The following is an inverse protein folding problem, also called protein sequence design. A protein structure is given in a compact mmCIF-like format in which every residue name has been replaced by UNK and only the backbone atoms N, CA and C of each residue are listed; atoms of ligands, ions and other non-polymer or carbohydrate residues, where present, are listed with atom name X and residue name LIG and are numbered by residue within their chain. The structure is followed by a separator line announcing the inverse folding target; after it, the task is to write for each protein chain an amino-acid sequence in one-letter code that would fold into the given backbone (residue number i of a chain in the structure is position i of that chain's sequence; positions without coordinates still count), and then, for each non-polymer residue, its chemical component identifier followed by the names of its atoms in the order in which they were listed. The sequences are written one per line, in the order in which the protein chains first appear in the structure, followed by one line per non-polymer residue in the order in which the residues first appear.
data_IF_757220208937
#
_entry.id   IF_757220208937
#
_cell.length_a   1.000
_cell.length_b   1.000
_cell.length_c   1.000
_cell.angle_alpha   90.00
_cell.angle_beta   90.00
_cell.angle_gamma   90.00
#
_symmetry.space_group_name_H-M   'P 1'
#
loop_
_entity.id
_entity.type
_entity.pdbx_description
1 polymer ?
#
# COMPACT_ATOMS: atom_id res chain seq x y z
N UNK A 1 -4.45 4.26 -7.43
CA UNK A 1 -5.99 3.97 -7.55
C UNK A 1 -6.22 4.21 -9.18
N UNK A 2 -5.01 4.07 -10.03
CA UNK A 2 -4.78 3.85 -11.32
C UNK A 2 -6.32 3.73 -11.72
N UNK A 3 -6.99 4.31 -13.22
CA UNK A 3 -8.17 3.57 -13.61
C UNK A 3 -9.47 3.12 -12.99
N UNK A 4 -8.96 3.01 -11.22
CA UNK A 4 -10.32 2.95 -10.25
C UNK A 4 -11.66 3.93 -10.37
N UNK A 5 -12.63 3.53 -10.27
CA UNK A 5 -13.69 4.39 -10.54
C UNK A 5 -14.62 3.87 -9.48
N UNK A 6 -14.38 5.40 -8.51
CA UNK A 6 -14.98 5.92 -7.28
C UNK A 6 -16.05 6.45 -7.60
N UNK A 7 -17.43 6.17 -6.81
CA UNK A 7 -18.82 6.68 -6.67
C UNK A 7 -18.77 7.45 -5.38
N UNK A 8 -18.45 9.38 -5.73
CA UNK A 8 -18.73 9.74 -4.19
C UNK A 8 -20.15 10.14 -3.87
N UNK A 9 -20.92 9.92 -3.27
CA UNK A 9 -22.07 10.13 -2.34
C UNK A 9 -21.35 11.95 -1.18
N UNK A 10 -22.70 12.52 -1.82
CA UNK A 10 -22.22 14.01 -1.14
C UNK A 10 -23.67 14.25 -0.08
N UNK A 11 -23.96 13.87 1.19
CA UNK A 11 -24.80 14.51 1.64
C UNK A 11 -24.84 15.53 2.58
N UNK A 12 -26.38 15.95 2.60
CA UNK A 12 -26.50 17.20 3.89
C UNK A 12 -25.66 17.20 5.23
N UNK A 13 -24.54 18.57 5.19
CA UNK A 13 -23.98 18.83 6.47
C UNK A 13 -22.81 19.86 6.23
N UNK A 14 -22.08 20.46 7.27
CA UNK A 14 -21.05 21.28 6.57
C UNK A 14 -20.01 20.62 6.80
N UNK A 15 -19.89 19.49 6.86
CA UNK A 15 -18.40 18.73 6.75
C UNK A 15 -18.39 19.12 5.08
N UNK A 16 -19.47 19.07 4.39
CA UNK A 16 -19.65 18.93 2.67
C UNK A 16 -18.79 19.66 1.77
N UNK A 17 -18.01 20.89 2.64
CA UNK A 17 -16.84 21.29 2.03
C UNK A 17 -15.61 20.94 2.00
N UNK A 18 -15.44 19.90 2.74
CA UNK A 18 -14.64 18.63 2.71
C UNK A 18 -14.12 18.49 1.12
N UNK A 19 -15.62 17.90 0.67
CA UNK A 19 -15.41 16.78 -0.33
C UNK A 19 -15.08 17.19 -1.59
N UNK A 20 -15.22 18.38 -2.28
CA UNK A 20 -13.95 18.63 -3.19
C UNK A 20 -12.39 18.71 -2.97
N UNK A 21 -11.83 19.02 -2.05
CA UNK A 21 -10.40 18.28 -2.04
C UNK A 21 -10.56 17.08 -1.80
N UNK A 22 -11.26 16.26 -1.35
CA UNK A 22 -11.33 14.83 -1.13
C UNK A 22 -11.42 14.52 -2.86
N UNK A 23 -11.93 14.93 -3.73
CA UNK A 23 -12.17 14.48 -5.31
C UNK A 23 -10.62 15.05 -5.79
N UNK A 24 -10.46 15.87 -4.80
CA UNK A 24 -8.28 16.21 -5.85
C UNK A 24 -7.94 15.00 -5.31
N UNK A 25 -7.71 14.49 -4.04
CA UNK A 25 -6.80 13.88 -3.57
C UNK A 25 -7.27 12.22 -4.04
N UNK A 26 -8.57 12.11 -4.48
CA UNK A 26 -9.22 10.71 -5.00
C UNK A 26 -8.09 10.62 -6.89
N UNK A 27 -8.32 11.86 -7.21
CA UNK A 27 -8.04 12.05 -8.68
C UNK A 27 -6.31 12.07 -8.73
N UNK A 28 -5.46 12.70 -7.69
CA UNK A 28 -4.16 12.82 -7.70
C UNK A 28 -3.69 11.46 -7.72
N UNK A 29 -4.75 10.49 -7.06
CA UNK A 29 -4.28 9.04 -7.04
C UNK A 29 -4.40 8.32 -8.33
N UNK A 30 -4.90 9.24 -9.06
CA UNK A 30 -5.05 8.19 -10.38
C UNK A 30 -6.29 7.64 -10.34
N UNK A 31 -7.63 7.68 -9.78
CA UNK A 31 -8.96 7.46 -9.59
C UNK A 31 -9.52 8.64 -10.55
N UNK A 32 -10.82 7.68 -11.21
CA UNK A 32 -12.11 8.21 -12.02
C UNK A 32 -13.21 8.72 -10.61
N UNK A 33 -13.16 9.67 -10.33
CA UNK A 33 -14.45 9.92 -9.46
C UNK A 33 -15.74 10.98 -10.04
N UNK A 34 -16.72 10.04 -10.52
CA UNK A 34 -18.14 10.32 -9.84
C UNK A 34 -19.52 10.71 -8.97
N UNK A 35 -19.58 11.90 -9.35
CA UNK A 35 -20.26 12.38 -7.82
C UNK A 35 -21.58 12.38 -7.59
N UNK A 36 -22.35 11.78 -6.73
CA UNK A 36 -23.54 11.49 -6.83
C UNK A 36 -24.14 13.04 -5.35
N UNK A 37 -24.90 13.81 -5.15
CA UNK A 37 -25.38 14.76 -4.60
C UNK A 37 -26.58 14.29 -4.18
N UNK A 38 -27.11 14.61 -2.90
CA UNK A 38 -28.52 14.67 -2.17
C UNK A 38 -29.01 15.83 -2.24
N UNK A 39 -29.92 16.36 -2.09
CA UNK A 39 -31.08 17.48 -2.02
C UNK A 39 -29.97 17.87 -1.36
N UNK A 40 -29.70 17.73 0.41
CA UNK A 40 -29.57 18.56 1.31
C UNK A 40 -28.12 18.30 0.93
N UNK A 41 -27.37 17.98 -0.05
CA UNK A 41 -25.65 18.42 0.35
C UNK A 41 -25.38 19.70 -1.09
N UNK A 42 -26.60 19.84 -1.89
CA UNK A 42 -26.52 20.82 -2.73
C UNK A 42 -27.10 22.29 -1.96
N UNK A 43 -27.79 22.42 -0.61
CA UNK A 43 -27.88 23.59 0.21
C UNK A 43 -26.81 24.00 0.86
N UNK A 44 -25.39 23.31 0.78
CA UNK A 44 -24.09 23.35 1.60
C UNK A 44 -22.86 23.63 0.59
N UNK A 45 -22.73 23.11 -0.69
CA UNK A 45 -21.72 23.15 -1.83
C UNK A 45 -22.70 22.78 -3.07
N UNK A 46 -22.26 23.76 -3.94
CA UNK A 46 -22.91 23.62 -5.81
C UNK A 46 -22.61 22.63 -6.38
N UNK A 47 -23.28 21.85 -7.16
CA UNK A 47 -22.67 20.93 -7.83
C UNK A 47 -21.61 21.64 -9.23
N UNK A 48 -21.39 22.98 -9.42
CA UNK A 48 -20.81 23.29 -9.82
C UNK A 48 -19.11 23.08 -9.80
N UNK A 49 -19.10 23.50 -8.39
CA UNK A 49 -17.93 23.37 -8.05
C UNK A 49 -17.31 21.64 -7.96
N UNK A 50 -18.01 20.41 -7.69
CA UNK A 50 -17.94 19.44 -7.79
C UNK A 50 -17.29 18.64 -9.37
N UNK A 51 -18.58 19.79 -10.08
CA UNK A 51 -17.84 19.38 -11.55
C UNK A 51 -16.34 20.14 -12.20
N UNK A 52 -16.28 20.99 -11.63
CA UNK A 52 -14.60 21.88 -11.63
C UNK A 52 -13.55 20.67 -11.00
N UNK A 53 -13.87 20.30 -9.47
CA UNK A 53 -13.22 19.19 -9.36
C UNK A 53 -13.12 17.96 -9.50
N UNK A 54 -14.00 17.28 -10.19
CA UNK A 54 -13.99 16.08 -10.78
C UNK A 54 -13.89 15.71 -12.11
N UNK A 55 -14.20 16.95 -13.10
CA UNK A 55 -14.10 17.00 -14.45
C UNK A 55 -15.43 15.78 -15.06
N UNK A 56 -16.50 15.93 -14.77
CA UNK A 56 -17.62 15.12 -14.80
C UNK A 56 -18.75 15.84 -14.22
N UNK A 57 -20.03 15.72 -14.91
CA UNK A 57 -21.15 16.02 -14.89
C UNK A 57 -21.41 15.33 -13.36
N UNK A 58 -22.40 16.47 -12.28
CA UNK A 58 -22.56 15.97 -11.26
C UNK A 58 -23.85 14.89 -11.20
N UNK A 59 -24.11 13.85 -10.87
CA UNK A 59 -25.75 13.70 -10.87
C UNK A 59 -26.43 13.76 -9.45
N UNK A 60 -27.19 14.09 -9.57
CA UNK A 60 -28.57 14.38 -8.19
C UNK A 60 -29.85 13.62 -8.32
N UNK A 61 -30.86 13.49 -9.81
CA UNK A 61 -31.76 13.12 -9.65
C UNK A 61 -31.67 11.85 -10.13
N UNK A 62 -33.22 11.39 -9.78
CA UNK A 62 -33.44 9.77 -9.80
C UNK A 62 -33.97 9.34 -11.03
N UNK A 63 -34.89 10.50 -11.93
CA UNK A 63 -35.81 10.37 -12.76
C UNK A 63 -35.20 11.49 -13.65
N UNK A 64 -34.08 11.93 -14.05
CA UNK A 64 -33.53 12.26 -15.27
C UNK A 64 -33.75 11.37 -16.78
N UNK A 65 -34.77 12.15 -16.93
CA UNK A 65 -34.80 11.37 -17.88
C UNK A 65 -34.14 10.97 -19.59
N UNK A 66 -33.27 11.39 -19.25
CA UNK A 66 -32.08 11.51 -20.43
C UNK A 66 -31.20 10.49 -19.88
N UNK A 67 -31.19 10.21 -18.46
CA UNK A 67 -30.37 9.20 -18.42
C UNK A 67 -31.20 7.89 -17.93
N UNK A 68 -32.45 7.97 -17.36
CA UNK A 68 -33.50 6.77 -16.95
C UNK A 68 -33.52 5.70 -18.43
N UNK A 69 -33.49 6.17 -19.71
CA UNK A 69 -33.74 6.10 -20.65
C UNK A 69 -33.18 4.86 -21.20
N UNK A 70 -31.78 5.12 -20.37
CA UNK A 70 -30.49 3.92 -20.26
C UNK A 70 -30.59 2.91 -19.39
N UNK A 71 -31.84 3.11 -18.39
CA UNK A 71 -31.04 2.60 -17.05
C UNK A 71 -29.61 3.01 -16.22
N UNK A 72 -30.05 4.52 -16.33
CA UNK A 72 -28.69 5.48 -16.00
C UNK A 72 -28.29 4.92 -14.56
N UNK A 73 -29.60 4.60 -13.56
CA UNK A 73 -28.94 4.48 -12.04
C UNK A 73 -28.10 2.94 -12.10
N UNK A 74 -28.80 2.24 -12.90
CA UNK A 74 -27.80 0.53 -12.98
C UNK A 74 -26.57 0.52 -13.19
N UNK A 75 -26.53 1.22 -14.58
CA UNK A 75 -24.93 1.65 -15.45
C UNK A 75 -24.19 2.44 -14.44
N UNK A 76 -24.24 3.56 -13.59
CA UNK A 76 -23.69 4.15 -12.51
C UNK A 76 -23.50 3.47 -11.49
N UNK A 77 -24.36 2.33 -10.50
CA UNK A 77 -24.09 1.10 -9.68
C UNK A 77 -22.74 -0.01 -10.05
N UNK A 78 -23.05 -0.02 -11.72
CA UNK A 78 -22.00 -0.77 -11.66
C UNK A 78 -20.83 -0.34 -12.71
N UNK A 79 -20.92 0.86 -12.54
CA UNK A 79 -19.46 1.82 -12.95
C UNK A 79 -19.11 1.80 -11.49
N UNK A 80 -19.04 1.67 -10.63
CA UNK A 80 -18.35 1.76 -9.33
C UNK A 80 -17.19 0.66 -8.83
N UNK A 81 -16.38 0.69 -8.76
CA UNK A 81 -15.33 -0.64 -8.59
C UNK A 81 -15.27 0.13 -6.25
N UNK A 82 -15.78 1.23 -6.23
CA UNK A 82 -16.13 1.43 -4.69
C UNK A 82 -17.26 2.62 -4.69
N UNK A 83 -17.92 2.66 -3.60
CA UNK A 83 -18.75 3.76 -3.12
C UNK A 83 -18.62 4.28 -2.03
N UNK A 84 -18.21 5.57 -1.91
CA UNK A 84 -18.11 6.37 -0.80
C UNK A 84 -18.83 7.72 -0.36
N UNK A 85 -19.47 7.33 0.57
CA UNK A 85 -20.11 8.57 1.04
C UNK A 85 -19.46 9.36 2.48
N UNK A 86 -18.89 10.79 1.92
CA UNK A 86 -18.56 11.55 2.45
C UNK A 86 -18.76 13.02 2.40
N UNK A 87 -19.92 13.68 3.09
CA UNK A 87 -19.92 13.17 4.72
C UNK A 87 -21.00 12.47 4.56
N UNK A 88 -21.23 11.17 5.32
CA UNK A 88 -22.62 10.57 5.72
C UNK A 88 -23.33 11.47 6.64
N UNK A 89 -24.38 11.83 6.73
CA UNK A 89 -25.09 12.60 7.63
C UNK A 89 -26.47 11.52 8.59
N UNK A 90 -26.39 11.28 9.32
CA UNK A 90 -27.25 10.88 10.18
C UNK A 90 -28.60 9.91 9.05
N UNK A 91 -28.99 11.22 8.53
CA UNK A 91 -30.34 10.97 7.71
C UNK A 91 -29.67 10.08 6.81
N UNK A 92 -28.79 9.70 6.11
CA UNK A 92 -28.32 9.05 4.89
C UNK A 92 -28.22 7.61 5.78
N UNK A 93 -27.39 7.73 6.70
CA UNK A 93 -27.08 6.18 7.69
C UNK A 93 -27.99 5.86 7.97
N UNK A 94 -29.23 6.41 8.42
CA UNK A 94 -30.58 5.64 8.55
C UNK A 94 -31.58 5.38 7.25
N UNK A 95 -31.41 6.18 6.34
CA UNK A 95 -31.87 5.69 5.03
C UNK A 95 -31.10 4.04 4.63
N UNK A 96 -29.59 4.59 4.67
CA UNK A 96 -29.16 3.06 3.92
C UNK A 96 -29.03 1.76 4.88
N UNK A 97 -29.13 2.06 6.42
CA UNK A 97 -29.05 0.79 7.09
C UNK A 97 -30.84 0.35 6.87
N UNK A 98 -31.46 1.25 6.93
CA UNK A 98 -33.31 0.83 6.22
C UNK A 98 -33.31 0.27 4.93
N UNK A 99 -32.47 0.30 4.38
CA UNK A 99 -32.38 -0.15 2.96
C UNK A 99 -33.54 1.18 1.98
N UNK A 100 -33.82 2.42 2.21
CA UNK A 100 -34.75 3.09 1.63
C UNK A 100 -33.98 3.42 0.21
N UNK A 101 -34.59 3.67 -0.60
CA UNK A 101 -33.72 4.03 -2.16
C UNK A 101 -35.22 4.91 -2.58
N UNK A 102 -34.98 6.22 -2.01
CA UNK A 102 -36.18 7.25 -2.57
C UNK A 102 -35.62 8.78 -3.32
N UNK A 103 -33.80 8.58 -3.32
CA UNK A 103 -33.67 9.65 -3.82
C UNK A 103 -32.14 8.54 -4.79
N UNK A 104 -31.15 9.50 -5.35
CA UNK A 104 -30.58 8.73 -6.67
C UNK A 104 -29.28 7.59 -6.22
N UNK A 105 -28.56 8.47 -4.88
CA UNK A 105 -27.47 8.17 -4.26
C UNK A 105 -28.11 6.64 -3.48
N UNK A 106 -29.63 6.47 -2.24
CA UNK A 106 -29.63 5.39 -2.34
C UNK A 106 -30.05 4.82 -2.78
N UNK A 107 -30.59 4.51 -4.23
CA UNK A 107 -30.95 3.55 -4.65
C UNK A 107 -29.63 3.33 -5.50
N UNK A 108 -28.10 3.94 -5.59
CA UNK A 108 -27.13 3.49 -6.26
C UNK A 108 -26.54 2.23 -5.11
N UNK A 109 -26.51 2.87 -3.81
CA UNK A 109 -25.76 2.52 -2.74
C UNK A 109 -27.13 0.70 -2.60
N UNK A 110 -27.81 0.44 -2.94
CA UNK A 110 -29.07 -0.65 -2.67
C UNK A 110 -28.44 -1.25 -4.02
N UNK A 111 -27.81 -0.88 -5.24
CA UNK A 111 -28.30 -1.64 -6.34
C UNK A 111 -26.56 -2.06 -6.92
N UNK A 112 -25.61 -1.40 -5.83
CA UNK A 112 -24.20 -1.75 -6.06
C UNK A 112 -23.43 -2.92 -5.99
N UNK A 113 -22.88 -3.87 -6.69
CA UNK A 113 -21.93 -5.00 -5.81
C UNK A 113 -20.67 -4.13 -5.42
N UNK A 114 -20.19 -3.04 -5.69
CA UNK A 114 -19.30 -2.69 -5.00
C UNK A 114 -19.01 -2.34 -3.51
N UNK A 115 -18.22 -2.26 -3.25
CA UNK A 115 -17.74 -2.64 -1.11
C UNK A 115 -18.20 -0.76 -1.13
N UNK A 116 -19.17 -0.60 -0.46
CA UNK A 116 -19.20 0.59 0.28
C UNK A 116 -18.67 1.09 1.73
N UNK A 117 -18.80 2.70 1.92
CA UNK A 117 -17.51 3.10 2.77
C UNK A 117 -18.89 4.25 3.28
N UNK A 118 -18.50 4.42 4.75
CA UNK A 118 -19.34 5.79 4.97
C UNK A 118 -18.48 6.47 5.52
N UNK A 119 -18.31 7.85 6.03
CA UNK A 119 -17.35 8.97 6.60
C UNK A 119 -18.44 9.29 6.96
N UNK A 120 -19.03 9.48 8.37
CA UNK A 120 -20.19 9.82 9.12
C UNK A 120 -19.74 11.45 9.49
N UNK A 121 -20.35 12.35 9.11
CA UNK A 121 -20.02 13.50 9.89
C UNK A 121 -21.43 14.62 10.40
N UNK A 122 -21.32 14.35 12.06
CA UNK A 122 -22.48 15.35 12.57
C UNK A 122 -22.28 15.56 13.89
N UNK A 123 -23.19 16.01 14.59
CA UNK A 123 -22.75 16.54 16.23
C UNK A 123 -22.47 15.42 17.07
N UNK A 124 -21.80 15.63 18.12
CA UNK A 124 -21.19 14.72 18.60
C UNK A 124 -22.71 13.91 19.39
N UNK A 125 -23.73 14.75 19.75
CA UNK A 125 -24.89 14.84 20.57
C UNK A 125 -25.53 13.44 19.50
N UNK A 126 -25.70 14.11 18.04
CA UNK A 126 -26.08 12.93 17.19
C UNK A 126 -25.47 11.69 16.67
N UNK A 127 -24.05 11.86 16.73
CA UNK A 127 -23.60 10.73 16.56
C UNK A 127 -23.75 9.35 18.45
N UNK A 128 -23.99 9.90 19.38
CA UNK A 128 -24.05 9.19 20.57
C UNK A 128 -25.55 8.72 20.69
N UNK A 129 -26.44 9.22 19.85
CA UNK A 129 -27.56 8.57 19.65
C UNK A 129 -28.24 7.32 19.46
N UNK A 130 -28.64 6.82 20.36
CA UNK A 130 -28.59 5.31 20.16
C UNK A 130 -29.14 4.79 18.84
N UNK A 131 -29.92 5.54 17.97
CA UNK A 131 -30.39 5.29 16.84
C UNK A 131 -29.29 5.33 15.55
N UNK A 132 -28.80 6.51 16.01
CA UNK A 132 -27.39 6.13 14.60
C UNK A 132 -26.51 5.31 15.27
N UNK A 133 -26.29 4.96 16.88
CA UNK A 133 -25.45 3.77 17.12
C UNK A 133 -26.01 2.61 16.23
N UNK A 134 -26.57 2.34 16.37
CA UNK A 134 -28.17 1.25 16.33
C UNK A 134 -27.63 1.18 14.48
N UNK A 135 -27.73 2.32 13.64
CA UNK A 135 -27.66 2.48 12.06
C UNK A 135 -26.68 1.62 11.84
N UNK A 136 -25.08 2.29 12.43
CA UNK A 136 -23.74 2.46 12.07
C UNK A 136 -23.34 0.69 12.22
N UNK A 137 -23.90 0.43 13.83
CA UNK A 137 -23.70 -1.36 13.77
C UNK A 137 -24.47 -2.52 13.06
N UNK A 138 -25.56 -1.72 12.62
CA UNK A 138 -26.22 -2.68 11.26
C UNK A 138 -25.79 -2.64 10.13
N UNK A 139 -24.92 -1.14 9.60
CA UNK A 139 -24.45 -1.33 8.21
C UNK A 139 -22.97 -1.92 8.40
N UNK A 140 -21.94 -1.72 9.36
CA UNK A 140 -20.98 -2.88 9.80
C UNK A 140 -20.83 -3.94 9.50
N UNK A 141 -22.22 -4.93 10.20
CA UNK A 141 -22.85 -5.94 10.03
C UNK A 141 -23.16 -6.53 9.08
N UNK A 142 -23.72 -5.51 7.67
CA UNK A 142 -24.04 -5.81 6.42
C UNK A 142 -22.41 -5.87 5.77
N UNK A 143 -21.15 -5.43 5.81
CA UNK A 143 -19.99 -5.24 5.42
C UNK A 143 -19.39 -3.46 4.81
N UNK A 144 -20.79 -2.98 5.47
CA UNK A 144 -20.38 -1.21 5.21
C UNK A 144 -18.92 -1.15 6.11
N UNK A 145 -18.21 -0.43 5.84
CA UNK A 145 -16.89 0.02 6.39
C UNK A 145 -17.54 1.55 6.83
N UNK A 146 -17.30 1.77 8.22
CA UNK A 146 -17.36 2.81 8.67
C UNK A 146 -16.06 3.68 8.77
N UNK A 147 -15.82 5.01 8.40
CA UNK A 147 -14.93 5.44 8.32
C UNK A 147 -14.51 7.11 9.12
N UNK A 148 -14.15 6.51 10.87
CA UNK A 148 -14.50 7.40 12.08
C UNK A 148 -15.49 7.41 11.99
N UNK A 149 -16.11 8.80 13.00
CA UNK A 149 -15.81 9.85 12.75
C UNK A 149 -14.36 10.12 13.67
N UNK A 150 -13.83 11.13 13.29
CA UNK A 150 -13.06 12.11 13.93
C UNK A 150 -13.62 12.24 15.54
N UNK A 151 -12.40 13.02 16.47
CA UNK A 151 -12.73 13.68 17.60
C UNK A 151 -12.02 14.93 16.96
N UNK A 152 -12.51 16.30 18.10
CA UNK A 152 -12.37 17.67 17.65
C UNK A 152 -13.09 18.60 17.86
N UNK A 153 -13.03 20.05 17.46
CA UNK A 153 -13.85 21.38 17.67
C UNK A 153 -14.66 20.99 16.33
N UNK A 154 -16.21 21.13 16.81
CA UNK A 154 -17.49 20.93 15.75
C UNK A 154 -17.99 22.87 15.35
N UNK A 155 -18.68 22.21 14.17
CA UNK A 155 -19.30 23.89 13.56
C UNK A 155 -20.20 24.76 14.76
N UNK A 156 -20.80 23.97 15.58
CA UNK A 156 -21.90 24.34 16.93
C UNK A 156 -20.49 24.90 17.79
N UNK A 157 -19.43 24.48 18.25
CA UNK A 157 -18.82 25.53 19.26
C UNK A 157 -18.65 24.13 20.32
N UNK A 158 -18.87 23.64 20.30
CA UNK A 158 -18.60 21.96 21.14
C UNK A 158 -17.31 21.18 21.02
N UNK A 159 -16.50 20.21 21.55
CA UNK A 159 -15.28 19.49 21.37
C UNK A 159 -15.82 17.53 21.65
N UNK A 160 -15.56 16.64 20.52
CA UNK A 160 -16.28 15.64 20.50
C UNK A 160 -16.02 14.83 19.74
N UNK A 161 -16.71 13.38 19.95
CA UNK A 161 -16.76 12.81 18.06
C UNK A 161 -17.58 13.27 17.65
N UNK A 162 -17.49 13.47 16.00
CA UNK A 162 -18.76 13.94 14.66
C UNK A 162 -17.95 14.10 13.82
N UNK A 163 -16.68 14.92 13.99
CA UNK A 163 -16.20 14.94 13.09
C UNK A 163 -15.99 14.15 11.20
N UNK A 164 -16.18 14.89 10.46
CA UNK A 164 -15.84 13.78 9.11
C UNK A 164 -14.10 13.74 9.18
N UNK A 165 -13.38 12.74 9.17
CA UNK A 165 -12.09 12.49 8.66
C UNK A 165 -11.53 13.53 7.85
N UNK A 166 -10.14 13.57 7.76
CA UNK A 166 -9.61 14.71 6.68
C UNK A 166 -9.80 14.01 5.50
N UNK A 167 -9.90 14.80 4.12
CA UNK A 167 -9.68 14.23 3.20
C UNK A 167 -8.63 13.54 2.52
N UNK A 168 -7.41 13.53 2.87
CA UNK A 168 -6.28 12.02 2.94
C UNK A 168 -6.53 11.14 3.35
N UNK A 169 -7.02 11.22 4.74
CA UNK A 169 -7.03 9.93 5.43
C UNK A 169 -8.31 9.17 4.58
N UNK A 170 -8.95 9.78 4.22
CA UNK A 170 -9.98 8.62 3.71
C UNK A 170 -9.88 8.34 2.52
N UNK A 171 -8.68 9.90 1.52
CA UNK A 171 -8.40 8.92 0.16
C UNK A 171 -7.39 7.40 0.34
N UNK A 172 -6.68 7.76 1.57
CA UNK A 172 -6.23 6.06 1.69
C UNK A 172 -6.70 5.19 2.49
N UNK A 173 -8.03 5.12 3.11
CA UNK A 173 -8.81 4.04 3.56
C UNK A 173 -9.82 3.22 2.11
N UNK A 174 -9.80 4.74 1.69
CA UNK A 174 -10.82 4.15 0.49
C UNK A 174 -9.67 3.17 -0.80
N UNK A 175 -8.64 3.38 -0.98
CA UNK A 175 -7.43 2.15 -1.70
C UNK A 175 -7.80 0.90 -0.94
N UNK A 176 -8.05 0.89 0.59
CA UNK A 176 -8.23 -0.40 1.25
C UNK A 176 -9.60 -0.96 0.83
N UNK A 177 -10.55 -0.39 0.45
CA UNK A 177 -11.77 -1.06 0.43
C UNK A 177 -12.13 -1.69 -1.53
N UNK A 178 -10.61 -1.37 -1.88
CA UNK A 178 -10.97 -1.71 -3.25
C UNK A 178 -10.17 -2.88 -3.31
N UNK A 179 -11.18 -4.37 -4.04
CA UNK A 179 -10.77 -5.46 -4.45
C UNK A 179 -9.29 -5.33 -4.40
N UNK A 180 -8.20 -6.30 -4.21
CA UNK A 180 -7.15 -7.12 -4.74
C UNK A 180 -7.11 -7.01 -6.35
N UNK A 181 -6.57 -5.72 -7.60
CA UNK A 181 -6.50 -6.40 -8.85
C UNK A 181 -5.37 -6.50 -9.27
N UNK A 182 -5.11 -7.31 -9.58
CA UNK A 182 -3.51 -7.37 -10.66
C UNK A 182 -3.20 -8.60 -10.37
N UNK A 183 -1.57 -9.32 -11.00
CA UNK A 183 -1.17 -10.28 -10.84
C UNK A 183 -0.89 -10.93 -9.94
N UNK A 184 -0.62 -9.82 -8.90
CA UNK A 184 -0.44 -10.62 -7.53
C UNK A 184 -1.13 -10.70 -6.65
N UNK A 185 -2.84 -10.20 -7.27
CA UNK A 185 -4.06 -10.65 -5.75
C UNK A 185 -3.71 -11.83 -5.33
N UNK A 186 -4.63 -11.80 -4.42
CA UNK A 186 -4.32 -13.14 -2.98
C UNK A 186 -3.01 -13.31 -2.55
N UNK A 187 -2.20 -12.98 -3.76
CA UNK A 187 -0.69 -13.45 -2.68
C UNK A 187 -0.11 -12.01 -1.92
N UNK A 188 0.86 -13.06 -0.21
CA UNK A 188 1.49 -12.28 0.03
C UNK A 188 2.96 -12.27 0.05
N UNK A 189 3.19 -10.97 0.05
CA UNK A 189 4.57 -10.41 -0.25
C UNK A 189 5.61 -9.96 0.91
N UNK A 190 6.36 -10.58 1.00
CA UNK A 190 7.68 -9.92 2.46
C UNK A 190 8.56 -9.30 1.67
N UNK A 191 8.93 -8.59 2.26
CA UNK A 191 10.07 -7.71 1.42
C UNK A 191 10.88 -7.14 2.89
N UNK A 192 11.92 -6.95 2.91
CA UNK A 192 13.03 -6.32 3.59
C UNK A 192 14.17 -5.22 2.94
N UNK A 193 13.75 -4.39 3.86
CA UNK A 193 14.09 -2.90 2.67
C UNK A 193 14.79 -1.90 3.87
N UNK A 194 15.81 -0.73 3.70
CA UNK A 194 16.99 -0.20 3.96
C UNK A 194 17.83 -1.22 4.57
N UNK A 195 18.82 -0.06 5.64
CA UNK A 195 19.88 -0.53 5.95
C UNK A 195 19.96 -1.57 7.09
N UNK A 196 20.89 -2.38 7.71
CA UNK A 196 21.10 -2.22 9.29
C UNK A 196 21.66 -1.66 10.10
N UNK A 197 22.02 -1.76 11.35
CA UNK A 197 22.77 -0.68 12.17
C UNK A 197 23.20 -1.65 13.38
N UNK A 198 24.39 -2.26 13.24
CA UNK A 198 25.15 -2.79 14.64
C UNK A 198 25.72 -1.96 15.33
N UNK A 199 25.28 -2.59 16.74
CA UNK A 199 25.99 -1.20 17.71
C UNK A 199 27.41 -1.71 17.96
N UNK A 200 28.23 -0.38 18.22
CA UNK A 200 29.68 -0.54 18.23
C UNK A 200 29.15 -0.45 19.79
N UNK A 201 28.39 0.73 20.53
CA UNK A 201 28.38 1.33 21.63
C UNK A 201 26.67 2.09 21.61
N UNK A 202 26.03 3.04 22.53
CA UNK A 202 24.70 3.75 22.46
C UNK A 202 24.63 4.46 21.44
N UNK A 203 26.04 5.19 21.11
CA UNK A 203 26.44 6.50 20.15
C UNK A 203 26.75 6.07 18.97
N UNK A 204 27.57 4.84 19.20
CA UNK A 204 28.17 4.42 17.31
C UNK A 204 27.54 3.15 16.81
N UNK A 205 27.30 3.36 15.84
CA UNK A 205 26.80 1.59 14.68
C UNK A 205 27.89 1.54 13.65
N UNK A 206 27.93 0.45 13.29
CA UNK A 206 28.57 0.00 11.86
C UNK A 206 26.94 -0.21 10.72
N UNK A 207 27.59 0.71 9.86
CA UNK A 207 26.02 0.28 8.72
C UNK A 207 26.53 0.27 7.16
N UNK A 208 25.52 -0.30 6.50
CA UNK A 208 25.63 -0.02 4.64
C UNK A 208 25.15 1.33 4.48
N UNK A 209 25.64 1.67 3.22
CA UNK A 209 25.30 3.29 2.46
C UNK A 209 23.65 2.87 1.71
N UNK A 210 22.68 2.71 2.55
CA UNK A 210 21.15 2.02 1.64
C UNK A 210 20.36 3.51 1.97
N UNK A 211 19.40 3.89 1.43
CA UNK A 211 19.11 5.03 1.24
C UNK A 211 17.20 3.90 1.48
N UNK A 212 17.17 2.77 1.35
CA UNK A 212 16.03 2.37 1.57
C UNK A 212 15.18 2.08 -0.10
N UNK A 213 15.00 3.17 -0.56
CA UNK A 213 14.52 4.04 -1.76
C UNK A 213 13.99 2.38 -2.51
N UNK A 214 14.65 1.63 -2.84
CA UNK A 214 14.72 0.71 -3.65
C UNK A 214 13.60 0.04 -3.25
N UNK A 215 13.88 -0.53 -2.17
CA UNK A 215 13.13 -1.86 -1.39
C UNK A 215 11.31 -1.22 -1.15
N UNK A 216 11.59 -0.04 -0.92
CA UNK A 216 10.51 0.77 -0.73
C UNK A 216 9.52 1.02 -1.79
N UNK A 217 9.84 0.86 -3.13
CA UNK A 217 9.15 1.17 -4.47
C UNK A 217 9.32 -0.02 -4.66
N UNK A 218 9.68 -1.52 -4.39
CA UNK A 218 8.86 -2.39 -4.52
C UNK A 218 8.22 -3.05 -4.05
N UNK A 219 8.14 -2.71 -2.47
CA UNK A 219 6.47 -2.64 -1.89
C UNK A 219 5.55 -2.25 -2.44
N UNK A 220 5.59 -0.51 -3.00
CA UNK A 220 4.30 -0.27 -3.64
C UNK A 220 4.48 -0.65 -4.84
N UNK A 221 5.61 -1.54 -6.02
CA UNK A 221 4.93 -1.55 -7.01
C UNK A 221 4.19 -3.43 -7.05
N UNK A 222 4.67 -4.06 -5.77
CA UNK A 222 4.10 -5.37 -4.92
C UNK A 222 2.50 -4.63 -4.80
N UNK A 223 2.28 -4.04 -3.56
CA UNK A 223 0.76 -3.63 -3.56
C UNK A 223 -0.12 -3.04 -4.77
N UNK A 224 0.25 -2.34 -5.76
CA UNK A 224 -0.15 -2.14 -7.15
C UNK A 224 -0.25 -3.04 -7.64
N UNK A 225 0.47 -4.16 -7.65
CA UNK A 225 -0.30 -5.25 -8.53
C UNK A 225 -0.96 -6.32 -7.83
N UNK A 226 -1.88 -5.78 -6.57
CA UNK A 226 -2.81 -6.52 -5.42
C UNK A 226 -2.29 -7.38 -4.62
N UNK A 227 -0.69 -6.99 -4.43
CA UNK A 227 -0.28 -7.88 -3.26
C UNK A 227 -0.60 -7.28 -1.89
N UNK A 228 -0.84 -8.56 -1.18
CA UNK A 228 -1.05 -8.28 0.72
C UNK A 228 0.32 -7.91 0.87
N UNK A 229 1.47 -6.43 1.58
CA UNK A 229 2.59 -6.37 1.57
C UNK A 229 3.19 -6.62 2.98
N UNK A 230 4.27 -7.36 3.40
CA UNK A 230 4.66 -6.16 5.02
C UNK A 230 6.36 -6.24 4.04
N UNK A 231 6.40 -5.13 4.84
CA UNK A 231 7.66 -4.49 4.63
C UNK A 231 8.69 -4.42 6.32
N UNK A 232 9.53 -5.19 6.14
CA UNK A 232 10.78 -5.13 6.98
C UNK A 232 11.37 -4.33 6.89
N UNK A 233 11.68 -3.03 7.84
CA UNK A 233 12.49 -1.70 7.35
C UNK A 233 13.42 -2.01 8.00
N UNK A 234 14.54 -1.33 7.78
CA UNK A 234 15.89 -1.22 8.67
C UNK A 234 15.30 0.25 8.74
N UNK A 235 16.50 0.93 9.66
CA UNK A 235 16.13 2.54 10.04
C UNK A 235 16.41 3.71 8.88
N UNK A 236 15.29 4.14 8.48
CA UNK A 236 14.72 5.07 7.43
C UNK A 236 13.83 6.15 7.87
N UNK A 237 13.69 7.23 7.35
CA UNK A 237 12.92 7.98 7.24
C UNK A 237 12.13 7.92 6.53
N UNK A 238 11.51 7.53 5.24
CA UNK A 238 10.55 7.43 4.05
C UNK A 238 9.51 6.89 4.68
N UNK A 239 8.26 7.78 4.18
CA UNK A 239 7.13 7.35 4.20
C UNK A 239 6.99 5.50 3.80
N UNK A 240 5.73 5.24 4.00
CA UNK A 240 5.41 3.66 4.14
C UNK A 240 4.46 3.88 3.32
N UNK A 241 4.53 3.12 1.96
CA UNK A 241 3.66 3.24 1.17
C UNK A 241 1.91 2.71 1.36
N UNK A 242 0.97 3.39 0.71
CA UNK A 242 -0.15 3.28 1.09
C UNK A 242 -1.03 1.28 1.13
N UNK A 243 -1.46 0.96 1.86
CA UNK A 243 -1.92 -0.35 2.21
C UNK A 243 -0.04 -1.18 2.16
N UNK A 244 0.92 -0.67 2.86
CA UNK A 244 1.90 -1.72 2.91
C UNK A 244 1.67 -1.71 4.77
N UNK A 245 1.58 -2.82 4.87
CA UNK A 245 2.20 -3.08 6.43
C UNK A 245 3.44 -2.89 6.75
N UNK A 246 3.83 -1.98 7.78
CA UNK A 246 5.42 -1.75 8.00
C UNK A 246 5.87 -2.60 9.68
N UNK A 247 7.38 -3.02 9.44
CA UNK A 247 7.81 -3.63 11.11
C UNK A 247 9.02 -2.71 10.80
N UNK A 248 9.24 -1.78 11.67
CA UNK A 248 10.58 -1.13 11.69
C UNK A 248 11.20 -2.43 12.59
N UNK A 249 12.79 -1.92 12.51
CA UNK A 249 14.04 -3.01 13.03
C UNK A 249 15.29 -2.20 13.23
N UNK A 250 16.38 -2.65 13.63
CA UNK A 250 17.06 -2.05 13.78
C UNK A 250 18.73 -2.32 13.21
N UNK A 251 19.08 -4.10 14.01
CA UNK A 251 19.62 -5.10 13.05
C UNK A 251 20.13 -6.09 12.49
N UNK A 252 20.44 -6.36 11.70
CA UNK A 252 20.61 -7.51 11.21
C UNK A 252 19.60 -8.84 11.52
N UNK A 253 19.95 -9.06 13.20
CA UNK A 253 19.40 -9.60 13.97
C UNK A 253 18.27 -9.49 13.77
N UNK A 254 17.92 -8.52 14.04
CA UNK A 254 16.01 -8.04 14.70
C UNK A 254 15.39 -8.42 13.22
N UNK A 255 16.20 -8.11 12.20
CA UNK A 255 15.73 -8.26 10.56
C UNK A 255 15.16 -9.40 10.40
N UNK A 256 16.14 -10.39 11.19
CA UNK A 256 16.14 -12.07 10.56
C UNK A 256 14.99 -12.38 11.55
N UNK A 257 14.86 -12.03 12.75
CA UNK A 257 13.78 -12.50 13.85
C UNK A 257 12.32 -12.19 12.55
N UNK A 258 12.16 -11.01 12.63
CA UNK A 258 10.98 -10.42 12.27
C UNK A 258 10.73 -10.90 10.87
N UNK A 259 11.85 -10.91 10.05
CA UNK A 259 11.27 -11.84 8.25
C UNK A 259 10.88 -13.52 8.98
N UNK A 260 11.85 -14.08 9.97
CA UNK A 260 11.18 -15.31 10.05
C UNK A 260 9.91 -15.21 10.85
N UNK A 261 9.36 -14.93 11.31
CA UNK A 261 7.98 -14.27 12.13
C UNK A 261 6.72 -14.35 11.08
N UNK A 262 6.98 -13.60 10.18
CA UNK A 262 6.02 -12.97 8.99
C UNK A 262 6.09 -14.11 8.36
N UNK A 263 7.39 -14.98 7.55
CA UNK A 263 7.28 -15.74 6.79
C UNK A 263 5.97 -17.15 6.57
N UNK A 264 5.66 -17.23 7.87
CA UNK A 264 4.59 -18.42 7.32
C UNK A 264 3.27 -18.02 6.61
N UNK A 265 3.07 -18.63 5.46
CA UNK A 265 1.93 -18.37 4.35
C UNK A 265 2.36 -17.46 3.48
N UNK A 266 3.75 -16.77 3.69
CA UNK A 266 4.18 -15.82 2.57
C UNK A 266 4.58 -16.49 1.19
N UNK A 267 4.04 -16.10 -0.14
CA UNK A 267 3.90 -16.68 -1.36
C UNK A 267 5.35 -16.25 -1.81
N UNK A 268 5.88 -14.68 -1.62
CA UNK A 268 7.35 -13.65 -2.69
C UNK A 268 7.80 -13.51 -1.47
N UNK A 269 9.18 -13.90 -1.47
CA UNK A 269 10.24 -13.08 -0.56
C UNK A 269 11.42 -12.07 -1.39
N UNK A 270 11.06 -10.95 -0.97
CA UNK A 270 11.91 -9.65 -1.79
C UNK A 270 13.18 -9.39 -0.62
N UNK A 271 14.50 -9.99 -0.90
CA UNK A 271 15.77 -8.86 0.07
C UNK A 271 16.44 -7.83 -0.48
N UNK A 272 15.42 -6.73 -0.72
CA UNK A 272 16.13 -5.62 -1.11
C UNK A 272 17.45 -4.84 -0.01
N UNK A 273 16.83 -5.33 1.08
CA UNK A 273 17.92 -4.78 2.76
C UNK A 273 19.00 -4.82 2.35
N UNK A 274 19.71 -3.66 2.90
CA UNK A 274 21.74 -3.32 2.47
C UNK A 274 22.12 -4.34 4.27
N UNK A 275 21.88 -5.21 4.22
CA UNK A 275 22.13 -6.20 5.92
C UNK A 275 23.79 -6.10 5.90
N UNK A 276 24.06 -5.66 7.10
CA UNK A 276 25.65 -6.01 7.35
C UNK A 276 25.74 -6.99 7.67
N UNK A 277 26.89 -7.25 6.33
CA UNK A 277 27.97 -9.07 6.66
C UNK A 277 28.66 -8.91 7.73
N UNK A 278 28.97 -8.06 8.91
CA UNK A 278 29.72 -8.37 9.77
C UNK A 278 28.96 -7.47 11.11
N UNK A 279 29.31 -7.43 12.06
CA UNK A 279 28.58 -7.39 13.15
C UNK A 279 29.86 -7.17 14.29
N UNK A 280 30.24 -6.06 15.13
CA UNK A 280 30.88 -5.87 16.67
C UNK A 280 30.64 -7.60 17.41
N UNK A 281 31.73 -8.02 17.44
CA UNK A 281 31.67 -9.34 18.49
C UNK A 281 31.19 -9.13 19.71
N UNK A 282 31.36 -7.81 20.12
CA UNK A 282 30.59 -7.86 22.02
C UNK A 282 30.52 -5.82 21.15
N UNK A 283 29.10 -5.46 21.52
CA UNK A 283 28.36 -4.06 21.73
C UNK A 283 28.96 -3.92 23.40
N UNK A 284 29.51 -2.58 23.06
CA UNK A 284 29.52 -1.74 24.58
C UNK A 284 28.26 -1.31 25.12
N UNK A 285 28.21 -1.51 27.00
CA UNK A 285 26.65 -0.90 27.45
C UNK A 285 26.96 0.64 27.59
N UNK A 286 28.07 1.19 27.54
CA UNK A 286 28.52 2.41 27.62
C UNK A 286 29.31 3.23 26.50
N UNK A 287 29.48 4.38 26.03
CA UNK A 287 29.88 5.10 25.20
C UNK A 287 31.44 4.91 25.53
N UNK A 288 32.12 4.41 24.12
CA UNK A 288 33.89 4.18 24.71
C UNK A 288 34.16 5.72 24.60
N UNK A 289 34.94 5.83 25.82
CA UNK A 289 35.75 6.57 25.73
C UNK A 289 36.95 7.39 24.86
N UNK A 290 37.65 8.21 24.75
CA UNK A 290 38.73 8.56 23.80
C UNK A 290 39.96 8.15 24.42
N UNK A 291 40.05 7.52 25.08
CA UNK A 291 41.13 7.03 25.93
C UNK A 291 42.45 6.84 25.72
N UNK A 292 42.33 5.73 24.10
CA UNK A 292 43.64 5.41 23.27
C UNK A 292 43.63 5.94 22.27
N UNK A 293 44.75 5.95 21.78
CA UNK A 293 44.96 7.02 20.39
C UNK A 293 44.71 6.11 19.07
N UNK A 294 44.01 4.54 19.28
CA UNK A 294 43.33 3.42 18.12
C UNK A 294 41.97 3.14 18.99
N UNK A 295 41.09 2.95 17.79
CA UNK A 295 40.25 1.62 18.48
C UNK A 295 39.99 0.84 17.78
N UNK A 296 40.07 -0.91 18.36
CA UNK A 296 40.12 -1.85 17.03
C UNK A 296 38.69 -2.54 17.91
N UNK A 297 37.92 -2.78 16.55
CA UNK A 297 36.76 -3.33 16.98
C UNK A 297 36.71 -4.66 16.39
N UNK A 298 36.60 -5.76 17.24
CA UNK A 298 36.88 -7.67 16.83
C UNK A 298 35.20 -7.61 16.13
N UNK A 299 35.32 -7.80 14.73
CA UNK A 299 33.74 -8.29 14.39
C UNK A 299 33.76 -9.57 13.99
N UNK A 300 32.50 -10.22 13.63
CA UNK A 300 32.00 -11.62 13.52
C UNK A 300 30.97 -11.71 12.51
N UNK A 301 30.79 -11.96 11.63
CA UNK A 301 29.68 -12.51 10.74
C UNK A 301 28.45 -12.17 11.26
N UNK A 302 27.52 -11.72 10.83
CA UNK A 302 26.28 -11.56 10.54
C UNK A 302 25.26 -12.70 9.72
N UNK A 303 23.86 -12.97 10.26
CA UNK A 303 23.96 -14.13 9.75
C UNK A 303 22.43 -13.76 8.18
N UNK A 304 23.01 -14.62 6.97
CA UNK A 304 22.66 -14.48 5.57
C UNK A 304 20.85 -14.49 5.88
N UNK A 305 19.99 -13.07 6.02
CA UNK A 305 18.50 -13.08 5.98
C UNK A 305 18.21 -13.62 4.57
N UNK A 306 18.83 -14.02 3.77
CA UNK A 306 18.54 -14.02 1.92
C UNK A 306 18.73 -15.95 2.23
N UNK A 307 19.75 -15.84 2.47
CA UNK A 307 20.61 -18.32 2.50
C UNK A 307 19.11 -18.44 3.17
N UNK A 308 19.38 -17.58 4.64
CA UNK A 308 18.23 -18.20 5.64
C UNK A 308 16.63 -18.29 5.24
N UNK A 309 16.12 -18.18 4.33
CA UNK A 309 14.80 -18.24 3.62
C UNK A 309 14.84 -19.20 2.76
N UNK A 310 15.86 -18.91 1.90
CA UNK A 310 16.08 -19.77 0.66
C UNK A 310 16.60 -21.31 1.18
N UNK A 311 16.80 -21.52 2.25
CA UNK A 311 17.24 -23.06 2.68
C UNK A 311 16.24 -23.29 3.44
N UNK A 312 15.25 -23.23 3.41
CA UNK A 312 13.87 -23.94 4.24
C UNK A 312 13.04 -24.88 3.34
N UNK A 313 12.51 -25.53 3.42
CA UNK A 313 11.85 -26.92 2.73
C UNK A 313 10.63 -26.17 2.52
N UNK A 314 10.21 -25.18 2.82
CA UNK A 314 8.49 -24.30 2.79
C UNK A 314 9.05 -22.43 2.21
N UNK A 315 10.22 -22.64 1.51
CA UNK A 315 10.26 -21.41 1.14
C UNK A 315 9.40 -20.58 -0.06
N UNK A 316 9.32 -19.35 0.48
CA UNK A 316 8.46 -18.91 -0.68
C UNK A 316 9.17 -18.55 -2.23
N UNK A 317 8.71 -17.98 -3.13
CA UNK A 317 9.51 -17.59 -4.53
C UNK A 317 10.82 -16.20 -3.66
N UNK A 318 11.78 -16.66 -3.96
CA UNK A 318 13.07 -16.04 -3.38
C UNK A 318 13.43 -15.42 -4.40
N UNK A 319 13.55 -13.65 -3.69
CA UNK A 319 14.18 -12.76 -4.77
C UNK A 319 15.07 -11.75 -3.94
N UNK A 320 16.65 -12.25 -4.37
CA UNK A 320 17.68 -11.17 -3.94
C UNK A 320 17.85 -9.91 -4.79
N UNK A 321 18.50 -9.26 -4.21
CA UNK A 321 19.11 -7.90 -5.11
C UNK A 321 20.60 -8.46 -4.67
N UNK A 322 21.60 -7.78 -5.56
CA UNK A 322 22.50 -7.53 -5.53
C UNK A 322 23.71 -5.88 -5.96
N UNK A 323 24.28 -5.13 -5.60
CA UNK A 323 24.80 -4.32 -5.85
C UNK A 323 26.19 -4.72 -5.93
N UNK A 324 27.29 -4.67 -7.14
CA UNK A 324 28.29 -5.58 -7.76
C UNK A 324 28.90 -3.91 -7.90
N UNK A 325 30.39 -3.74 -8.18
CA UNK A 325 31.26 -2.84 -8.43
C UNK A 325 31.91 -3.07 -9.75
N UNK A 326 32.01 -4.23 -10.28
CA UNK A 326 32.47 -5.25 -11.84
C UNK A 326 31.55 -6.46 -11.48
N UNK A 327 31.67 -6.46 -12.82
CA UNK A 327 31.46 -8.43 -13.23
C UNK A 327 29.96 -8.44 -12.77
N UNK A 328 29.12 -7.47 -13.08
CA UNK A 328 27.78 -7.24 -12.06
C UNK A 328 26.88 -8.98 -12.51
N UNK A 329 26.90 -9.11 -14.26
CA UNK A 329 26.09 -10.15 -14.16
C UNK A 329 26.69 -11.62 -13.89
N UNK A 330 28.17 -11.47 -13.66
CA UNK A 330 28.57 -13.01 -13.31
C UNK A 330 28.54 -13.08 -11.52
N UNK A 331 28.62 -11.91 -11.17
CA UNK A 331 28.73 -12.27 -9.77
C UNK A 331 27.26 -12.44 -9.15
N UNK A 332 26.27 -11.83 -10.15
CA UNK A 332 25.04 -11.94 -9.77
C UNK A 332 24.82 -13.53 -10.16
N UNK A 333 24.93 -14.15 -11.10
CA UNK A 333 24.56 -15.58 -11.09
C UNK A 333 25.42 -16.64 -10.44
N UNK A 334 26.45 -16.37 -10.05
CA UNK A 334 27.11 -17.05 -8.34
C UNK A 334 26.46 -17.09 -7.24
N UNK A 335 25.92 -15.39 -6.86
CA UNK A 335 25.12 -15.39 -5.94
C UNK A 335 23.22 -16.43 -5.91
N UNK A 336 23.45 -16.10 -7.50
CA UNK A 336 21.75 -16.62 -7.72
C UNK A 336 21.67 -18.44 -7.75
N UNK A 337 22.72 -19.03 -7.69
CA UNK A 337 23.04 -20.28 -7.84
C UNK A 337 23.83 -20.35 -6.14
N UNK A 338 24.34 -20.31 -5.64
CA UNK A 338 25.15 -20.56 -4.19
C UNK A 338 23.95 -20.25 -3.08
N UNK A 339 22.78 -19.52 -3.31
CA UNK A 339 21.73 -18.89 -2.66
C UNK A 339 20.83 -19.95 -2.25
N UNK A 340 20.48 -20.58 -3.45
CA UNK A 340 19.13 -21.00 -4.14
C UNK A 340 18.27 -20.07 -4.44
N UNK A 341 18.27 -19.08 -5.21
CA UNK A 341 17.17 -18.07 -5.33
C UNK A 341 16.62 -18.52 -6.76
N UNK A 342 15.00 -18.03 -6.49
CA UNK A 342 14.38 -17.91 -7.63
C UNK A 342 14.71 -16.51 -8.82
N UNK A 343 14.74 -16.09 -8.60
CA UNK A 343 15.77 -14.66 -8.99
C UNK A 343 16.76 -13.83 -8.12
N UNK A 344 17.55 -13.18 -9.13
CA UNK A 344 18.23 -11.85 -8.76
C UNK A 344 18.50 -10.90 -9.32
N UNK A 345 18.26 -9.61 -8.93
CA UNK A 345 18.40 -8.39 -9.60
C UNK A 345 19.19 -7.51 -9.08
N UNK A 346 20.04 -7.46 -10.14
CA UNK A 346 21.87 -6.30 -10.20
C UNK A 346 21.89 -5.18 -10.60
N UNK A 347 22.71 -4.32 -10.21
CA UNK A 347 22.91 -3.29 -10.35
C UNK A 347 24.49 -2.78 -10.11
N UNK A 348 25.06 -2.18 -11.01
CA UNK A 348 26.48 -1.76 -10.90
C UNK A 348 26.31 -0.61 -10.05
N UNK A 349 27.04 -0.58 -9.09
CA UNK A 349 27.27 0.51 -8.05
C UNK A 349 28.49 1.26 -7.92
N UNK A 350 29.35 2.19 -7.22
CA UNK A 350 30.11 3.18 -7.66
C UNK A 350 30.84 4.54 -7.15
N UNK A 351 31.84 4.95 -7.22
CA UNK A 351 31.74 6.33 -6.93
C UNK A 351 31.17 7.73 -7.73
N UNK A 352 30.27 6.96 -8.92
CA UNK A 352 29.56 8.18 -9.47
C UNK A 352 28.64 7.07 -10.27
N UNK A 353 27.92 6.21 -9.21
CA UNK A 353 26.65 5.29 -10.35
C UNK A 353 25.75 4.84 -8.93
N UNK A 354 24.82 4.68 -8.59
CA UNK A 354 23.85 4.00 -7.77
C UNK A 354 23.21 4.10 -7.05
N UNK A 355 24.73 4.12 -5.90
CA UNK A 355 24.62 5.15 -4.19
C UNK A 355 23.58 6.11 -3.93
N UNK A 356 22.46 6.44 -3.89
CA UNK A 356 21.51 7.65 -3.28
C UNK A 356 21.13 7.91 -4.41
N UNK A 357 21.27 7.68 -6.02
CA UNK A 357 20.59 8.55 -6.86
C UNK A 357 18.95 7.85 -7.49
N UNK A 358 18.23 8.02 -7.81
CA UNK A 358 16.92 8.38 -8.05
C UNK A 358 16.56 7.75 -9.22
N UNK A 359 17.55 7.57 -9.93
CA UNK A 359 17.42 6.70 -10.68
C UNK A 359 18.58 5.29 -10.78
N UNK A 360 17.90 4.36 -11.81
CA UNK A 360 18.71 2.69 -12.10
C UNK A 360 18.53 2.18 -13.00
N UNK A 361 19.52 1.17 -12.94
CA UNK A 361 19.54 0.15 -14.21
C UNK A 361 19.53 -1.66 -13.49
N UNK A 362 18.74 -2.68 -13.91
CA UNK A 362 18.53 -3.68 -13.51
C UNK A 362 18.83 -5.02 -14.21
N UNK A 363 20.25 -5.65 -14.39
CA UNK A 363 20.31 -6.86 -14.72
C UNK A 363 19.23 -7.78 -14.19
N UNK A 364 18.72 -8.49 -14.58
CA UNK A 364 17.75 -9.34 -13.99
C UNK A 364 17.91 -10.48 -14.44
N UNK A 365 18.11 -11.52 -13.58
CA UNK A 365 18.25 -13.42 -13.89
C UNK A 365 17.85 -14.32 -12.71
N UNK A 366 17.12 -14.93 -13.58
CA UNK A 366 16.25 -15.89 -13.38
C UNK A 366 16.63 -17.74 -13.68
N UNK A 367 16.15 -18.09 -13.24
CA UNK A 367 16.33 -19.55 -13.98
C UNK A 367 15.96 -19.76 -15.33
N UNK A 368 15.15 -18.99 -15.46
CA UNK A 368 14.26 -19.14 -16.90
C UNK A 368 15.02 -18.06 -18.21
N UNK A 369 15.84 -17.05 -17.67
CA UNK A 369 16.58 -16.17 -18.27
C UNK A 369 17.44 -15.03 -17.88
N UNK A 370 17.47 -14.10 -18.35
CA UNK A 370 18.13 -12.57 -18.29
C UNK A 370 17.24 -11.59 -19.20
N UNK A 371 16.89 -11.12 -18.26
CA UNK A 371 16.36 -9.69 -18.47
C UNK A 371 17.41 -7.93 -18.28
N UNK A 372 16.44 -7.17 -18.53
CA UNK A 372 17.11 -5.81 -18.37
C UNK A 372 16.08 -4.64 -18.09
N UNK A 373 16.40 -4.17 -17.37
CA UNK A 373 15.84 -3.02 -17.01
C UNK A 373 16.50 -1.54 -17.23
N UNK A 374 16.37 -1.06 -18.28
CA UNK A 374 16.98 -0.23 -18.88
C UNK A 374 17.05 1.19 -17.60
N UNK A 375 17.61 2.49 -17.67
CA UNK A 375 17.56 3.27 -16.91
C UNK A 375 16.59 3.94 -16.53
N UNK A 376 15.74 3.80 -15.69
CA UNK A 376 14.16 4.91 -14.54
C UNK A 376 14.80 5.02 -14.01
N UNK A 377 13.58 5.82 -13.10
CA UNK A 377 13.22 5.98 -11.63
C UNK A 377 12.91 4.83 -10.97
N UNK A 378 13.06 4.39 -9.71
CA UNK A 378 13.28 3.39 -8.69
C UNK A 378 11.41 2.54 -9.02
N UNK A 379 10.70 3.45 -9.17
CA UNK A 379 9.13 3.07 -8.94
C UNK A 379 8.82 2.31 -10.32
N UNK A 380 9.87 3.01 -11.54
CA UNK A 380 9.60 2.42 -12.84
C UNK A 380 10.02 0.85 -12.88
N UNK A 381 11.55 0.98 -12.53
CA UNK A 381 12.20 -0.39 -12.10
C UNK A 381 11.22 -1.17 -11.47
N UNK A 382 11.00 -1.31 -10.42
CA UNK A 382 9.91 -1.65 -9.62
C UNK A 382 9.14 -2.41 -9.81
N UNK A 383 8.22 -1.66 -10.48
CA UNK A 383 6.99 -2.00 -11.66
C UNK A 383 7.55 -3.01 -12.79
N UNK A 384 8.92 -2.81 -13.27
CA UNK A 384 9.22 -3.68 -14.19
C UNK A 384 9.88 -5.30 -13.84
N UNK A 385 10.26 -5.28 -12.10
CA UNK A 385 10.87 -6.41 -11.26
C UNK A 385 9.76 -7.06 -11.23
N UNK A 386 8.40 -6.66 -10.96
CA UNK A 386 6.99 -7.46 -10.29
C UNK A 386 6.72 -7.57 -11.66
N UNK A 387 7.12 -8.02 -12.75
CA UNK A 387 6.19 -8.09 -13.80
C UNK A 387 6.86 -9.42 -13.88
N UNK A 388 8.65 -9.02 -14.24
CA UNK A 388 9.16 -10.29 -13.91
C UNK A 388 9.02 -11.40 -13.37
N UNK A 389 8.53 -11.55 -12.15
CA UNK A 389 8.17 -12.13 -11.22
C UNK A 389 6.92 -12.78 -11.18
N UNK A 390 5.99 -11.69 -11.62
CA UNK A 390 4.99 -12.64 -12.50
C UNK A 390 4.83 -13.58 -13.48
N UNK A 391 5.27 -12.89 -14.30
CA UNK A 391 5.62 -14.32 -15.38
C UNK A 391 6.69 -15.43 -15.19
N UNK A 392 7.82 -15.28 -14.44
CA UNK A 392 7.71 -16.49 -13.97
C UNK A 392 7.17 -17.58 -13.21
N UNK A 393 5.88 -16.89 -12.14
CA UNK A 393 5.28 -17.61 -11.24
C UNK A 393 4.11 -18.38 -11.90
N UNK A 394 4.04 -17.49 -13.39
CA UNK A 394 2.77 -18.10 -14.09
C UNK A 394 3.28 -19.36 -15.27
N UNK A 395 4.74 -19.07 -15.73
CA UNK A 395 5.95 -20.28 -16.25
C UNK A 395 5.49 -21.35 -15.65
N UNK A 396 6.28 -21.35 -14.01
CA UNK A 396 5.96 -22.42 -13.29
C UNK A 396 4.47 -22.87 -13.06
N UNK A 397 3.82 -22.36 -12.66
CA UNK A 397 2.32 -22.82 -12.51
C UNK A 397 2.09 -23.92 -13.79
N UNK A 398 2.12 -23.69 -14.73
CA UNK A 398 2.14 -23.92 -16.73
C UNK A 398 2.71 -24.98 -16.32
N UNK A 399 4.18 -25.06 -16.14
CA UNK A 399 4.95 -26.26 -16.04
C UNK A 399 4.45 -27.55 -15.15
N UNK A 400 4.17 -27.22 -13.87
CA UNK A 400 3.68 -28.15 -13.34
C UNK A 400 2.37 -29.14 -12.99
N UNK A 401 1.10 -28.04 -14.42
CA UNK A 401 -0.27 -28.44 -14.41
C UNK A 401 0.63 -29.83 -15.72
N UNK A 402 1.45 -29.54 -16.46
CA UNK A 402 2.11 -30.41 -17.87
C UNK A 402 2.68 -31.42 -17.27
N UNK A 403 2.50 -31.81 -16.12
CA UNK A 403 3.31 -32.85 -15.22
C UNK A 403 4.59 -32.62 -15.45
N UNK A 404 5.69 -34.09 -15.25
CA UNK A 404 6.82 -34.47 -16.31
C UNK A 404 6.67 -35.70 -17.34
N UNK A 405 6.96 -34.87 -18.19
CA UNK A 405 7.03 -35.53 -19.82
C UNK A 405 7.95 -36.87 -19.10
N UNK A 406 7.14 -38.03 -19.38
CA UNK A 406 7.40 -39.43 -19.49
C UNK A 406 8.78 -39.38 -20.47
N UNK A 407 9.40 -39.63 -19.74
CA UNK A 407 11.13 -40.01 -20.33
C UNK A 407 11.55 -41.14 -20.10
#
# INVERSE_FOLDING_TARGET
MQGKRILLGVTGGIAAYKSPDLVRRLRDRGAEVQVVMTGGAREFVTPTTFQAVSGRTVRSDLWDAAAEAAMGHIELARWADAVLIAPASADFLARLATGQANDLLSTLCLATEAPIAVAPAMNHVMWANAATRANVATLAQRGVQVFGPAEGDQACGEIGEGRMLEPVDLAERVLALLPASGALAGRRVLITAGPTRERIDPVRFVSNRSSGKMGFAVAQAAREAGATVVLVAGPVSLPTPAGVARIDVESAADMLAAVLRELPGTDIFISTAAVADYRPARAAEQKIKKTAESLELAMERTADVLATVAARADRPYAVGFAAETESVEQNARTKLMKKNLDMIAANEVGHDKAFDCDDNQLIVLSRNGRHELLRAGKLTLARGLIALIEQDLAARAAARKRGPALA
#
